data_IF_914693048786
#
_entry.id   IF_914693048786
#
_cell.length_a   1.000
_cell.length_b   1.000
_cell.length_c   1.000
_cell.angle_alpha   90.00
_cell.angle_beta   90.00
_cell.angle_gamma   90.00
#
_symmetry.space_group_name_H-M   'P 1'
#
loop_
_entity.id
_entity.type
_entity.pdbx_description
1 polymer ?
#
# COMPACT_ATOMS: atom_id res chain seq x y z
N UNK A 1 -0.08 26.33 20.65
CA UNK A 1 0.67 25.27 20.44
C UNK A 1 1.07 24.97 19.50
N UNK A 2 2.26 25.10 18.92
CA UNK A 2 3.28 24.82 17.93
C UNK A 2 2.67 23.38 16.80
N UNK A 3 2.48 23.90 15.90
CA UNK A 3 1.51 22.81 14.54
C UNK A 3 2.72 22.17 14.09
N UNK A 4 2.70 20.87 15.10
CA UNK A 4 3.62 19.81 14.07
C UNK A 4 4.34 19.42 12.97
N UNK A 5 5.08 19.62 12.48
CA UNK A 5 5.39 19.40 11.01
C UNK A 5 4.62 17.89 10.57
N UNK A 6 4.02 18.05 9.23
CA UNK A 6 3.30 16.60 9.00
C UNK A 6 4.68 15.95 8.50
N UNK A 7 4.55 14.68 9.24
CA UNK A 7 6.15 13.69 8.91
C UNK A 7 5.47 13.39 7.74
N UNK A 8 6.58 13.29 6.55
CA UNK A 8 6.68 12.61 5.39
C UNK A 8 6.03 11.26 5.32
N UNK A 9 4.98 11.15 4.91
CA UNK A 9 4.33 9.19 4.93
C UNK A 9 5.96 8.50 3.98
N UNK A 10 5.61 7.17 4.96
CA UNK A 10 6.66 5.95 4.15
C UNK A 10 6.15 5.67 3.54
N UNK A 11 7.18 4.56 2.86
CA UNK A 11 6.78 4.10 1.02
C UNK A 11 5.12 2.85 1.54
N UNK A 12 5.59 2.35 2.36
CA UNK A 12 4.51 1.85 3.35
C UNK A 12 3.43 2.60 3.81
N UNK A 13 2.92 3.66 3.92
CA UNK A 13 2.13 4.25 4.18
C UNK A 13 1.24 4.83 2.83
N UNK A 14 2.44 5.01 2.10
CA UNK A 14 1.85 5.65 0.61
C UNK A 14 0.55 4.20 -0.30
N UNK A 15 1.65 3.59 0.23
CA UNK A 15 0.82 2.12 -0.57
C UNK A 15 -0.31 1.49 0.13
N UNK A 16 -0.35 1.82 1.63
CA UNK A 16 -1.57 1.36 2.52
C UNK A 16 -2.99 2.38 1.83
N UNK A 17 -2.46 3.70 1.84
CA UNK A 17 -2.99 4.81 1.22
C UNK A 17 -4.27 4.50 -0.10
N UNK A 18 -2.63 3.88 -0.93
CA UNK A 18 -3.19 3.90 -2.66
C UNK A 18 -4.18 2.64 -2.35
N UNK A 19 -3.99 1.74 -1.69
CA UNK A 19 -5.11 0.68 -1.54
C UNK A 19 -6.20 1.30 -0.76
N UNK A 20 -6.20 1.83 0.17
CA UNK A 20 -7.55 2.15 0.98
C UNK A 20 -8.07 3.55 -0.13
N UNK A 21 -7.87 4.27 -1.06
CA UNK A 21 -8.27 5.03 -1.91
C UNK A 21 -8.52 4.66 -3.38
N UNK A 22 -8.03 3.43 -3.70
CA UNK A 22 -8.73 2.70 -5.01
C UNK A 22 -9.93 1.92 -4.58
N UNK A 23 -10.60 1.95 -6.11
CA UNK A 23 -11.70 1.42 -6.43
C UNK A 23 -12.39 -0.35 -5.75
N UNK A 24 -10.95 -0.98 -5.70
CA UNK A 24 -10.60 -2.27 -5.72
C UNK A 24 -10.63 -2.43 -4.25
N UNK A 25 -11.38 -3.23 -4.11
CA UNK A 25 -11.45 -4.13 -2.88
C UNK A 25 -10.29 -5.05 -2.35
N UNK A 26 -9.76 -5.33 -1.23
CA UNK A 26 -8.82 -5.72 -0.91
C UNK A 26 -9.15 -7.79 -1.53
N UNK A 27 -10.65 -8.41 -1.47
CA UNK A 27 -10.75 -9.19 -2.27
C UNK A 27 -9.90 -8.90 -4.16
N UNK A 28 -10.68 -8.35 -4.49
CA UNK A 28 -10.45 -7.88 -6.08
C UNK A 28 -8.55 -7.82 -5.99
N UNK A 29 -7.90 -6.90 -5.25
CA UNK A 29 -6.46 -7.21 -5.44
C UNK A 29 -6.20 -8.13 -5.08
N UNK A 30 -6.64 -9.00 -4.12
CA UNK A 30 -6.31 -10.79 -3.31
C UNK A 30 -6.22 -11.51 -5.49
N UNK A 31 -7.19 -11.31 -5.98
CA UNK A 31 -7.21 -12.39 -7.43
C UNK A 31 -6.29 -11.55 -8.39
N UNK A 32 -6.21 -10.28 -8.62
CA UNK A 32 -4.90 -9.94 -9.29
C UNK A 32 -3.77 -9.90 -9.19
N UNK A 33 -3.20 -9.45 -7.63
CA UNK A 33 -1.80 -10.28 -7.16
C UNK A 33 -1.63 -11.82 -7.35
N UNK A 34 -2.53 -12.04 -7.08
CA UNK A 34 -2.29 -13.53 -6.36
C UNK A 34 -1.40 -13.19 -4.59
N UNK A 35 -1.82 -11.89 -4.28
CA UNK A 35 -1.69 -12.39 -2.39
C UNK A 35 -3.13 -12.62 -1.95
N UNK A 36 -2.65 -13.30 -0.64
CA UNK A 36 -3.83 -13.50 0.28
C UNK A 36 -4.67 -12.40 0.68
N UNK A 37 -6.31 -12.46 0.48
CA UNK A 37 -6.62 -11.43 1.13
C UNK A 37 -6.50 -11.43 2.55
N UNK A 38 -6.06 -11.99 3.48
CA UNK A 38 -5.07 -11.88 5.18
C UNK A 38 -4.46 -11.51 5.04
N UNK A 39 -3.31 -11.85 4.19
CA UNK A 39 -1.94 -10.82 3.89
C UNK A 39 -2.13 -9.45 3.28
N UNK A 40 -3.17 -8.79 2.80
CA UNK A 40 -3.87 -7.86 2.30
C UNK A 40 -4.20 -7.10 3.46
N UNK A 41 -5.10 -7.65 4.06
CA UNK A 41 -5.68 -7.22 5.79
C UNK A 41 -4.68 -6.90 6.52
N UNK A 42 -3.61 -7.62 6.95
CA UNK A 42 -2.50 -7.37 7.66
C UNK A 42 -1.40 -6.08 7.73
N UNK A 43 -1.46 -6.06 5.83
CA UNK A 43 -0.34 -5.21 5.62
C UNK A 43 -1.32 -3.82 6.06
N UNK A 44 -2.30 -3.77 5.57
CA UNK A 44 -3.44 -2.26 5.41
C UNK A 44 -3.60 -2.05 6.89
N UNK A 45 -3.59 -3.02 7.74
CA UNK A 45 -4.09 -3.22 9.89
C UNK A 45 -2.39 -2.74 10.32
N UNK A 46 -1.02 -3.01 9.54
CA UNK A 46 0.16 -2.41 9.93
C UNK A 46 0.51 -3.72 11.07
N UNK A 47 -0.13 -4.89 10.70
CA UNK A 47 0.46 -5.99 11.70
C UNK A 47 1.38 -6.90 11.03
N UNK A 48 1.61 -6.79 9.74
CA UNK A 48 2.59 -7.11 8.61
C UNK A 48 3.55 -6.40 7.44
N UNK A 49 4.56 -6.32 7.49
CA UNK A 49 5.12 -6.05 5.88
C UNK A 49 4.78 -6.98 4.47
N UNK A 50 4.51 -6.30 3.65
CA UNK A 50 4.56 -7.15 2.48
C UNK A 50 6.13 -7.01 2.05
N UNK A 51 6.54 -8.33 1.39
CA UNK A 51 7.43 -8.35 0.22
C UNK A 51 7.83 -7.35 -0.85
N UNK A 52 8.96 -6.74 -1.01
CA UNK A 52 8.80 -5.90 -2.44
C UNK A 52 8.28 -6.53 -3.50
N UNK A 53 8.48 -7.90 -3.69
CA UNK A 53 7.68 -8.67 -5.16
C UNK A 53 6.17 -8.29 -4.93
N UNK A 54 5.61 -8.70 -3.55
CA UNK A 54 4.00 -8.07 -3.73
C UNK A 54 3.77 -7.02 -3.87
N UNK A 55 4.76 -6.44 -2.68
CA UNK A 55 4.22 -4.13 -2.99
C UNK A 55 4.07 -3.99 -4.54
N UNK A 56 5.37 -4.67 -5.33
CA UNK A 56 5.74 -4.66 -6.64
C UNK A 56 4.00 -4.56 -7.58
N UNK A 57 3.60 -6.48 -7.71
CA UNK A 57 2.65 -6.73 -7.86
C UNK A 57 1.19 -5.54 -7.81
N UNK A 58 1.14 -5.13 -6.42
CA UNK A 58 0.40 -4.08 -5.95
C UNK A 58 0.21 -2.99 -7.15
N UNK A 59 1.35 -1.98 -7.07
CA UNK A 59 2.30 -1.20 -7.78
C UNK A 59 1.61 -0.95 -9.30
N UNK A 60 2.17 -2.29 -10.03
CA UNK A 60 0.86 -3.04 -11.35
C UNK A 60 0.12 -2.22 -11.62
N UNK A 61 -1.03 -3.48 -10.25
CA UNK A 61 -2.55 -3.40 -10.69
C UNK A 61 -3.22 -1.37 -10.09
N UNK A 62 -2.65 -0.67 -9.49
CA UNK A 62 -2.64 0.26 -9.23
C UNK A 62 -2.33 1.16 -10.33
N UNK A 63 -1.42 1.14 -11.02
CA UNK A 63 -0.79 2.27 -12.14
C UNK A 63 0.30 2.98 -11.25
N UNK A 64 0.88 2.55 -10.36
CA UNK A 64 1.37 3.44 -9.30
C UNK A 64 2.90 3.75 -9.59
N UNK A 65 4.18 4.19 -9.53
CA UNK A 65 5.88 4.32 -9.64
C UNK A 65 6.18 5.06 -8.78
N UNK A 66 7.55 4.28 -8.51
CA UNK A 66 8.19 4.27 -7.36
C UNK A 66 8.85 6.17 -7.62
N UNK A 67 8.91 7.31 -6.72
CA UNK A 67 9.87 8.21 -7.20
C UNK A 67 10.06 8.88 -6.32
N UNK A 68 11.08 9.47 -6.45
CA UNK A 68 12.52 10.41 -5.62
C UNK A 68 11.22 11.75 -4.91
N UNK A 69 11.18 11.35 -4.04
CA UNK A 69 10.69 12.67 -2.70
C UNK A 69 11.48 13.98 -3.21
N UNK A 70 11.79 15.03 -3.79
CA UNK A 70 12.78 16.19 -3.83
C UNK A 70 11.82 16.83 -2.34
#
# INVERSE_FOLDING_TARGET
>A
MPKRKKKRKTIAEQLIEAIETSELSRYRLSLMTGISQSALSQFVNRTRDLSLGNAEKICEILKLDLKQSN
#
